data_IF_935983178022
#
_entry.id   IF_935983178022
#
_cell.length_a   1.000
_cell.length_b   1.000
_cell.length_c   1.000
_cell.angle_alpha   90.00
_cell.angle_beta   90.00
_cell.angle_gamma   90.00
#
_symmetry.space_group_name_H-M   'P 1'
#
loop_
_entity.id
_entity.type
_entity.pdbx_description
1 polymer ?
#
# COMPACT_ATOMS: atom_id res chain seq x y z
N UNK A 1 -39.24 -4.89 23.03
CA UNK A 1 -38.62 -3.38 22.54
C UNK A 1 -37.32 -3.44 22.73
N UNK A 2 -36.48 -3.48 21.68
CA UNK A 2 -35.34 -4.38 21.51
C UNK A 2 -34.79 -2.38 21.71
N UNK A 3 -34.19 -2.10 22.74
CA UNK A 3 -33.32 -0.76 22.93
C UNK A 3 -32.56 -0.74 21.29
N UNK A 4 -32.37 0.74 21.21
CA UNK A 4 -31.27 1.14 20.00
C UNK A 4 -30.52 2.01 20.57
N UNK A 5 -29.50 1.71 20.83
CA UNK A 5 -28.11 2.15 21.11
C UNK A 5 -27.41 2.90 19.95
N UNK A 6 -26.92 4.29 20.28
CA UNK A 6 -26.74 5.26 19.77
C UNK A 6 -25.21 5.44 20.10
N UNK A 7 -24.07 6.08 18.98
CA UNK A 7 -22.88 7.07 19.02
C UNK A 7 -22.52 8.02 18.11
N UNK A 8 -21.89 8.98 18.35
CA UNK A 8 -21.19 9.46 17.57
C UNK A 8 -20.07 9.58 17.11
N UNK A 9 -19.87 9.36 15.58
CA UNK A 9 -18.36 9.38 15.14
C UNK A 9 -18.23 10.34 13.87
N UNK A 10 -16.90 10.41 13.96
CA UNK A 10 -16.26 11.60 12.97
C UNK A 10 -14.84 10.72 12.66
N UNK A 11 -14.71 11.07 11.33
CA UNK A 11 -13.30 10.10 10.65
C UNK A 11 -12.47 11.75 9.96
N UNK A 12 -11.31 11.55 10.11
CA UNK A 12 -10.21 12.06 10.00
C UNK A 12 -9.80 12.69 8.55
N UNK A 13 -8.86 13.17 8.32
CA UNK A 13 -8.08 13.13 7.07
C UNK A 13 -8.62 12.45 5.86
N UNK A 14 -7.73 11.64 5.35
CA UNK A 14 -8.14 10.78 4.45
C UNK A 14 -9.00 9.46 3.96
N UNK A 15 -9.37 9.52 5.04
CA UNK A 15 -10.38 8.50 5.60
C UNK A 15 -11.96 8.92 5.14
N UNK A 16 -12.09 9.77 5.25
CA UNK A 16 -13.55 10.44 4.50
C UNK A 16 -13.80 10.31 3.24
N UNK A 17 -12.43 10.12 2.28
CA UNK A 17 -12.60 9.55 0.92
C UNK A 17 -13.77 8.36 1.16
N UNK A 18 -13.41 7.64 1.80
CA UNK A 18 -13.71 6.23 1.89
C UNK A 18 -15.51 6.19 2.70
N UNK A 19 -15.78 7.07 3.10
CA UNK A 19 -17.16 7.16 3.92
C UNK A 19 -18.49 7.72 2.60
N UNK A 20 -19.90 7.42 2.79
CA UNK A 20 -20.64 7.75 1.95
C UNK A 20 -20.41 9.85 2.27
N UNK A 21 -20.72 10.59 1.72
CA UNK A 21 -20.77 11.39 1.16
C UNK A 21 -21.53 12.57 2.10
N UNK A 22 -22.49 11.91 2.79
CA UNK A 22 -23.58 12.77 3.86
C UNK A 22 -22.28 12.38 5.44
N UNK A 23 -21.40 11.35 5.59
CA UNK A 23 -20.71 11.20 6.81
C UNK A 23 -19.62 12.25 6.83
N UNK A 24 -19.04 12.73 5.46
CA UNK A 24 -17.52 13.09 5.78
C UNK A 24 -17.24 14.38 6.20
N UNK A 25 -16.23 14.67 7.21
CA UNK A 25 -16.02 15.77 8.15
C UNK A 25 -16.96 16.32 8.63
N UNK A 26 -18.09 15.61 9.58
CA UNK A 26 -18.85 15.71 10.60
C UNK A 26 -18.80 14.84 11.37
N UNK A 27 -19.27 15.29 12.70
CA UNK A 27 -20.01 13.83 13.38
C UNK A 27 -21.34 13.78 12.90
N UNK A 28 -21.55 11.85 12.83
CA UNK A 28 -22.52 11.95 12.54
C UNK A 28 -22.85 10.65 13.55
N UNK A 29 -24.83 10.03 13.38
CA UNK A 29 -24.85 9.23 14.68
C UNK A 29 -24.67 8.01 14.09
N UNK A 30 -24.08 6.96 14.66
CA UNK A 30 -24.70 5.34 14.31
C UNK A 30 -25.25 4.74 15.52
N UNK A 31 -26.32 3.85 14.88
CA UNK A 31 -27.30 3.27 15.65
C UNK A 31 -26.62 1.70 15.43
N UNK A 32 -27.00 0.90 16.62
CA UNK A 32 -26.79 -0.29 16.80
C UNK A 32 -27.87 -0.92 17.83
N UNK A 33 -27.25 -2.45 18.16
CA UNK A 33 -28.58 -3.59 18.71
C UNK A 33 -27.90 -4.03 19.69
N UNK A 34 -26.36 -4.16 19.47
CA UNK A 34 -25.74 -4.84 20.59
C UNK A 34 -24.58 -3.79 21.34
N UNK A 35 -23.16 -4.63 21.71
CA UNK A 35 -22.20 -3.51 21.58
C UNK A 35 -20.94 -4.33 21.06
N UNK A 36 -21.24 -3.98 19.58
CA UNK A 36 -19.88 -4.19 18.47
C UNK A 36 -18.61 -3.79 18.13
N UNK A 37 -17.92 -4.42 18.06
CA UNK A 37 -15.98 -3.90 18.53
C UNK A 37 -16.86 -2.64 17.12
N UNK A 38 -15.65 -1.75 17.65
CA UNK A 38 -15.56 -0.24 16.98
C UNK A 38 -14.53 -0.96 15.60
N UNK A 39 -13.98 -1.63 15.48
CA UNK A 39 -13.40 -2.57 14.46
C UNK A 39 -14.65 -2.64 13.33
N UNK A 40 -15.67 -3.64 13.91
CA UNK A 40 -16.70 -4.03 13.21
C UNK A 40 -17.80 -2.64 12.51
N UNK A 41 -17.84 -1.92 13.23
CA UNK A 41 -18.55 -0.64 13.19
C UNK A 41 -17.48 0.09 11.82
N UNK A 42 -16.45 0.33 12.23
CA UNK A 42 -15.49 1.12 11.32
C UNK A 42 -15.48 0.56 9.77
N UNK A 43 -15.68 -0.89 9.50
CA UNK A 43 -15.37 -1.48 8.31
C UNK A 43 -17.27 -1.83 7.99
N UNK A 44 -18.43 -1.51 8.86
CA UNK A 44 -19.21 -1.32 7.89
C UNK A 44 -19.84 -0.10 7.58
N UNK A 45 -19.45 0.59 7.89
CA UNK A 45 -18.96 2.59 7.51
C UNK A 45 -18.20 2.35 6.05
N UNK A 46 -17.29 1.30 5.16
CA UNK A 46 -16.65 1.17 4.90
C UNK A 46 -15.17 1.31 4.48
N UNK A 47 -14.77 1.52 5.26
CA UNK A 47 -13.48 2.20 6.18
C UNK A 47 -12.37 0.96 6.44
N UNK A 48 -11.79 0.55 5.90
CA UNK A 48 -10.61 -0.35 6.24
C UNK A 48 -9.74 -0.19 7.55
N UNK A 49 -9.82 -1.35 7.81
CA UNK A 49 -8.94 -1.36 9.31
C UNK A 49 -7.69 -1.08 9.14
N UNK A 50 -6.62 -1.25 7.79
CA UNK A 50 -5.38 -1.15 7.65
C UNK A 50 -5.59 0.24 7.28
N UNK A 51 -6.50 0.93 6.85
CA UNK A 51 -6.32 2.47 6.81
C UNK A 51 -6.37 3.39 8.08
N UNK A 52 -6.89 2.71 9.42
CA UNK A 52 -6.60 3.31 10.28
C UNK A 52 -5.68 3.07 11.53
N UNK A 53 -5.24 4.00 12.29
CA UNK A 53 -4.43 4.33 12.89
C UNK A 53 -4.64 4.33 14.40
N UNK A 54 -5.71 5.32 14.50
CA UNK A 54 -5.64 5.66 16.09
C UNK A 54 -7.26 5.85 15.84
N UNK A 55 -7.74 5.44 17.13
CA UNK A 55 -8.70 5.31 17.91
C UNK A 55 -9.23 6.46 18.86
N UNK A 56 -10.26 6.95 18.62
CA UNK A 56 -10.55 8.07 20.54
C UNK A 56 -11.80 8.13 20.58
N UNK A 57 -12.15 7.32 21.64
CA UNK A 57 -13.04 7.61 22.26
C UNK A 57 -13.67 8.48 23.72
N UNK A 58 -14.56 9.06 24.04
CA UNK A 58 -14.81 9.93 24.91
C UNK A 58 -13.16 10.49 25.74
N UNK A 59 -12.19 10.80 24.52
CA UNK A 59 -11.23 11.39 25.36
C UNK A 59 -9.74 10.60 25.97
N UNK A 60 -9.93 9.01 25.30
CA UNK A 60 -8.70 7.70 25.29
C UNK A 60 -8.71 7.28 23.63
N UNK A 61 -7.71 6.60 24.02
CA UNK A 61 -7.58 5.94 22.93
C UNK A 61 -7.43 4.44 23.04
N UNK A 62 -8.18 3.93 22.01
CA UNK A 62 -8.63 2.37 22.38
C UNK A 62 -8.15 1.67 21.17
N UNK A 63 -8.15 0.17 21.01
CA UNK A 63 -7.80 -0.80 20.05
C UNK A 63 -8.63 -1.17 19.11
N UNK A 64 -8.59 -2.31 18.24
CA UNK A 64 -10.24 -2.56 17.74
C UNK A 64 -10.54 -3.42 18.13
N UNK A 65 -10.61 -4.36 19.32
CA UNK A 65 -11.65 -4.88 20.26
C UNK A 65 -12.20 -3.76 20.97
N UNK A 66 -12.42 -2.91 20.90
CA UNK A 66 -13.37 -1.92 22.05
C UNK A 66 -14.85 -2.15 21.50
N UNK A 67 -15.52 -2.44 22.59
CA UNK A 67 -16.47 -2.75 22.60
C UNK A 67 -17.64 -1.23 22.95
N UNK A 68 -18.30 -1.07 21.57
CA UNK A 68 -18.86 0.25 21.48
C UNK A 68 -19.93 0.52 22.31
N UNK A 69 -20.19 1.68 23.41
CA UNK A 69 -20.94 1.87 23.93
C UNK A 69 -22.03 2.73 23.66
N UNK A 70 -23.62 2.83 23.97
CA UNK A 70 -24.18 4.12 24.11
C UNK A 70 -23.92 5.59 24.55
N UNK A 71 -24.13 6.18 23.69
CA UNK A 71 -23.40 7.74 23.57
C UNK A 71 -22.02 7.97 23.60
N UNK A 72 -21.34 7.13 23.79
CA UNK A 72 -19.97 6.81 22.97
C UNK A 72 -19.74 8.05 21.56
N UNK A 73 -18.56 9.28 21.89
CA UNK A 73 -18.22 9.97 21.11
C UNK A 73 -16.69 9.45 20.98
N UNK A 74 -16.30 8.92 19.36
CA UNK A 74 -15.35 8.70 18.70
C UNK A 74 -14.96 9.71 17.31
N UNK A 75 -13.87 9.60 17.56
CA UNK A 75 -12.47 10.01 16.04
C UNK A 75 -11.58 8.85 15.92
N UNK A 76 -11.47 8.64 14.46
CA UNK A 76 -11.04 8.10 14.03
C UNK A 76 -10.33 8.90 12.99
N UNK A 77 -8.73 8.33 13.70
CA UNK A 77 -7.39 9.12 12.71
C UNK A 77 -7.18 7.88 11.77
N UNK A 78 -5.94 8.44 10.55
CA UNK A 78 -5.64 7.89 9.38
C UNK A 78 -4.07 7.75 9.92
N UNK A 79 -3.49 7.23 8.90
CA UNK A 79 -1.59 6.80 9.38
C UNK A 79 -1.32 8.37 9.15
N UNK A 80 -1.82 9.46 9.16
CA UNK A 80 -1.23 10.42 8.02
C UNK A 80 -1.46 11.84 9.13
N UNK A 81 -2.47 11.25 9.63
CA UNK A 81 -2.67 12.55 11.21
C UNK A 81 -2.73 11.80 12.54
N UNK A 82 -2.37 12.38 13.36
CA UNK A 82 -2.55 11.89 14.78
C UNK A 82 -2.34 13.16 15.62
N UNK A 83 -3.65 12.44 16.10
CA UNK A 83 -4.16 13.78 17.80
C UNK A 83 -3.01 14.39 18.51
N UNK A 84 -3.86 15.42 18.89
CA UNK A 84 -2.95 16.71 19.46
C UNK A 84 -2.96 16.09 20.91
N UNK A 85 -2.07 14.41 21.09
CA UNK A 85 -1.79 14.46 21.91
C UNK A 85 -0.65 13.97 22.36
N UNK A 86 -0.02 14.00 23.73
CA UNK A 86 1.37 13.26 24.14
C UNK A 86 1.53 11.62 23.40
N UNK A 87 2.44 11.30 22.96
CA UNK A 87 2.70 10.14 21.70
C UNK A 87 2.73 8.88 22.71
N UNK A 88 2.87 8.64 24.24
CA UNK A 88 2.96 7.94 25.09
C UNK A 88 1.97 7.03 25.67
N UNK A 89 0.44 8.03 24.82
CA UNK A 89 -0.52 7.74 25.52
C UNK A 89 -1.36 7.30 24.29
N UNK A 90 -1.16 7.33 23.04
CA UNK A 90 -0.97 6.88 21.83
C UNK A 90 -1.09 5.27 21.42
N UNK A 91 -2.53 4.17 21.55
CA UNK A 91 -2.13 3.16 20.87
C UNK A 91 -2.31 3.46 19.59
N UNK A 92 -1.16 2.70 18.85
CA UNK A 92 -1.31 2.39 17.44
C UNK A 92 -1.68 1.58 16.70
N UNK A 93 -2.48 1.49 16.08
CA UNK A 93 -3.08 0.03 15.66
C UNK A 93 -2.42 -0.09 14.52
N UNK A 94 -1.51 0.39 13.79
CA UNK A 94 -0.51 -0.46 12.44
C UNK A 94 0.75 -0.94 13.84
N UNK A 95 1.00 -2.05 13.35
CA UNK A 95 2.46 -2.53 13.43
C UNK A 95 3.79 -1.43 12.73
N UNK A 96 4.64 -1.09 13.04
CA UNK A 96 5.92 -0.84 12.51
C UNK A 96 5.84 -1.69 11.14
N UNK A 97 6.43 -0.40 10.54
CA UNK A 97 6.26 -1.76 8.59
C UNK A 97 7.57 -2.82 8.82
N UNK A 98 7.15 -3.75 8.23
CA UNK A 98 8.26 -4.80 7.78
C UNK A 98 9.36 -4.09 6.95
N UNK A 99 10.86 -5.06 7.53
CA UNK A 99 11.72 -4.88 6.73
C UNK A 99 12.73 -6.12 6.56
N UNK A 100 12.45 -6.35 4.99
CA UNK A 100 12.35 -5.38 4.18
C UNK A 100 11.46 -5.33 3.66
N UNK A 101 10.72 -3.79 3.16
CA UNK A 101 9.27 -3.84 2.77
C UNK A 101 9.09 -4.03 1.60
N UNK A 102 7.92 -5.19 1.00
CA UNK A 102 7.35 -6.05 0.28
C UNK A 102 5.83 -5.65 0.24
N UNK A 103 5.70 -5.91 -1.14
CA UNK A 103 4.02 -5.61 -1.56
C UNK A 103 3.93 -6.47 -2.09
N UNK A 104 1.95 -6.84 -1.72
CA UNK A 104 1.57 -8.03 -3.04
C UNK A 104 0.13 -6.89 -3.44
N UNK A 105 -0.12 -6.94 -4.64
CA UNK A 105 -1.09 -5.91 -5.39
C UNK A 105 -2.27 -6.96 -5.54
N UNK A 106 -3.52 -6.22 -5.62
CA UNK A 106 -4.46 -6.48 -6.85
C UNK A 106 -4.44 -6.44 -8.12
N UNK A 107 -5.13 -6.92 -8.80
CA UNK A 107 -5.47 -7.37 -10.08
C UNK A 107 -5.32 -6.02 -11.10
N UNK A 108 -5.95 -4.93 -10.55
CA UNK A 108 -6.33 -3.58 -11.02
C UNK A 108 -4.63 -2.77 -11.31
N UNK A 109 -3.93 -3.65 -10.57
CA UNK A 109 -2.76 -2.13 -10.09
C UNK A 109 -1.50 -2.60 -10.64
N UNK A 110 -1.29 -3.76 -11.93
CA UNK A 110 -0.29 -4.16 -12.13
C UNK A 110 0.68 -2.92 -12.91
N UNK A 111 0.21 -1.95 -13.82
CA UNK A 111 1.13 -0.79 -13.63
C UNK A 111 1.93 -0.33 -12.55
N UNK A 112 1.35 -0.43 -11.53
CA UNK A 112 1.83 0.00 -10.43
C UNK A 112 3.03 -0.91 -9.83
N UNK A 113 2.44 -2.04 -10.04
CA UNK A 113 3.37 -3.27 -9.83
C UNK A 113 4.99 -3.34 -10.71
N UNK A 114 4.35 -3.05 -11.78
CA UNK A 114 5.81 -2.66 -12.57
C UNK A 114 6.34 -1.54 -12.53
N UNK A 115 6.29 -0.53 -12.26
CA UNK A 115 7.08 0.71 -11.79
C UNK A 115 7.43 0.25 -10.11
N UNK A 116 6.67 -0.20 -8.90
CA UNK A 116 7.30 -0.94 -8.07
C UNK A 116 8.56 -1.32 -8.35
N UNK A 117 8.50 -2.70 -9.15
CA UNK A 117 9.74 -3.49 -9.51
C UNK A 117 10.57 -2.92 -10.07
N UNK A 118 10.54 -1.66 -11.03
CA UNK A 118 11.38 -0.75 -11.88
C UNK A 118 11.83 0.05 -10.53
N UNK A 119 11.70 0.28 -9.66
CA UNK A 119 12.24 1.15 -8.26
C UNK A 119 12.83 0.15 -7.78
N UNK A 120 13.01 -0.93 -7.44
CA UNK A 120 13.64 -2.06 -6.63
C UNK A 120 12.83 -2.68 -5.57
N UNK A 121 11.44 -1.97 -5.41
CA UNK A 121 10.90 -2.67 -4.77
C UNK A 121 10.45 -4.57 -5.15
N UNK A 122 10.33 -5.22 -3.81
CA UNK A 122 9.90 -6.57 -4.11
C UNK A 122 8.62 -6.33 -4.05
N UNK A 123 8.09 -6.55 -5.32
CA UNK A 123 6.23 -6.65 -5.54
C UNK A 123 5.69 -7.97 -6.00
N UNK A 124 4.88 -8.34 -5.46
CA UNK A 124 4.40 -9.75 -5.85
C UNK A 124 2.95 -9.05 -6.45
N UNK A 125 2.76 -10.18 -8.05
CA UNK A 125 1.75 -9.22 -9.22
C UNK A 125 1.19 -10.37 -9.56
N UNK A 126 0.45 -10.94 -9.71
CA UNK A 126 -0.43 -11.45 -10.84
C UNK A 126 -2.08 -11.20 -11.18
N UNK A 127 -2.09 -11.25 -12.66
CA UNK A 127 -3.53 -11.18 -13.02
C UNK A 127 -4.51 -12.38 -12.81
N UNK A 128 -4.03 -13.41 -11.59
CA UNK A 128 -5.40 -14.45 -11.34
C UNK A 128 -5.32 -14.24 -10.16
N UNK A 129 -5.07 -13.57 -9.20
CA UNK A 129 -5.00 -13.52 -7.61
C UNK A 129 -6.19 -13.28 -7.40
N UNK A 130 -6.67 -14.52 -6.49
CA UNK A 130 -7.62 -14.19 -5.68
C UNK A 130 -7.96 -13.49 -4.55
N UNK A 131 -8.74 -12.22 -4.02
CA UNK A 131 -8.72 -11.78 -2.57
C UNK A 131 -8.35 -12.24 -1.32
N UNK A 132 -8.79 -13.72 -1.43
CA UNK A 132 -8.25 -14.29 -0.19
C UNK A 132 -6.66 -15.22 -0.37
N UNK A 133 -6.28 -14.87 -1.94
CA UNK A 133 -4.76 -15.46 -1.46
C UNK A 133 -4.34 -14.54 -1.08
N UNK A 134 -4.54 -12.93 -1.97
CA UNK A 134 -3.87 -11.83 -1.73
C UNK A 134 -3.34 -11.73 0.15
N UNK A 135 -4.58 -11.46 0.48
CA UNK A 135 -4.88 -11.49 2.04
C UNK A 135 -3.41 -12.81 3.08
N UNK A 136 -3.50 -13.92 2.39
CA UNK A 136 -2.60 -14.65 2.80
C UNK A 136 -1.38 -14.78 2.20
N UNK A 137 -1.20 -14.46 1.16
CA UNK A 137 0.47 -13.98 0.95
C UNK A 137 0.65 -12.49 1.50
N UNK A 138 -0.11 -11.57 2.12
CA UNK A 138 0.33 -10.40 2.90
C UNK A 138 0.82 -10.79 4.45
N UNK A 139 0.12 -11.71 4.64
CA UNK A 139 -0.22 -12.13 6.44
C UNK A 139 1.21 -13.06 6.29
N UNK A 140 1.48 -14.27 5.71
CA UNK A 140 2.45 -15.56 6.00
C UNK A 140 3.96 -14.52 5.47
N UNK A 141 3.88 -13.83 4.43
CA UNK A 141 5.34 -13.21 4.17
C UNK A 141 5.58 -11.68 4.61
N UNK A 142 4.21 -11.29 5.35
CA UNK A 142 4.21 -9.74 5.96
C UNK A 142 4.36 -9.02 4.97
N UNK A 143 3.58 -8.70 3.91
CA UNK A 143 3.76 -7.64 2.38
C UNK A 143 2.60 -6.52 2.33
N UNK A 144 2.96 -5.12 2.63
CA UNK A 144 2.16 -4.36 2.13
C UNK A 144 0.81 -4.82 1.36
N UNK A 145 -0.19 -4.81 1.76
CA UNK A 145 -1.61 -4.82 0.45
C UNK A 145 -1.42 -3.80 -0.49
N UNK A 146 -1.21 -3.36 -1.39
CA UNK A 146 -2.16 -2.19 -2.18
C UNK A 146 -3.53 -3.07 -3.00
N UNK A 147 -4.17 -2.43 -2.85
CA UNK A 147 -5.14 -2.47 -3.91
C UNK A 147 -6.46 -0.83 -3.76
N UNK A 148 -6.85 -1.38 -4.76
CA UNK A 148 -8.42 -0.56 -5.13
C UNK A 148 -9.98 -0.73 -4.57
N UNK A 149 -10.10 -2.25 -4.40
CA UNK A 149 -10.75 -3.39 -3.26
C UNK A 149 -10.73 -2.44 -1.80
N UNK A 150 -11.77 -2.49 -1.09
CA UNK A 150 -12.32 -2.07 0.14
C UNK A 150 -12.38 -3.42 0.87
N UNK A 151 -12.66 -4.81 -0.14
CA UNK A 151 -12.82 -6.07 0.61
C UNK A 151 -11.98 -6.51 0.80
N UNK A 152 -10.85 -6.46 -0.29
CA UNK A 152 -9.39 -6.90 0.15
C UNK A 152 -8.87 -6.85 1.61
N UNK A 153 -9.04 -5.23 1.71
CA UNK A 153 -8.48 -4.74 3.39
C UNK A 153 -9.19 -5.19 4.12
N UNK A 154 -10.60 -5.67 4.11
CA UNK A 154 -11.03 -5.69 5.42
C UNK A 154 -11.07 -7.30 5.71
N UNK A 155 -10.23 -8.06 5.17
CA UNK A 155 -9.64 -9.57 5.46
C UNK A 155 -9.37 -9.46 6.87
N UNK A 156 -9.55 -10.53 7.24
CA UNK A 156 -9.44 -10.57 9.01
C UNK A 156 -7.56 -10.68 8.48
N UNK A 157 -6.63 -11.25 7.74
CA UNK A 157 -5.42 -11.83 7.74
C UNK A 157 -4.32 -10.24 7.41
N UNK A 158 -5.31 -9.48 6.79
CA UNK A 158 -4.55 -7.88 6.24
C UNK A 158 -4.02 -7.19 7.51
N UNK A 159 -2.99 -7.33 7.72
CA UNK A 159 -2.09 -6.12 8.81
C UNK A 159 -1.37 -4.68 8.42
N UNK A 160 -0.91 -5.07 7.15
CA UNK A 160 -0.81 -3.87 6.27
C UNK A 160 -1.34 -3.32 5.19
N UNK A 161 -1.89 -2.10 4.99
CA UNK A 161 -2.54 -2.22 3.42
C UNK A 161 -2.86 -0.84 3.26
N UNK A 162 -3.44 -0.43 2.30
CA UNK A 162 -3.23 0.70 1.65
C UNK A 162 -4.39 0.92 0.25
N UNK A 163 -5.87 1.57 0.40
CA UNK A 163 -6.27 1.91 -0.79
C UNK A 163 -5.99 3.03 -1.44
N UNK A 164 -5.13 2.56 -2.91
CA UNK A 164 -4.35 3.52 -3.55
C UNK A 164 -5.72 4.28 -4.53
N UNK A 165 -5.74 5.59 -3.76
CA UNK A 165 -6.83 6.81 -4.40
C UNK A 165 -6.04 7.18 -5.92
N UNK A 166 -5.02 7.37 -6.19
CA UNK A 166 -4.79 7.64 -7.29
C UNK A 166 -4.93 6.86 -8.63
N UNK A 167 -5.85 7.52 -9.91
CA UNK A 167 -5.73 6.17 -11.21
C UNK A 167 -4.63 6.72 -12.06
N UNK A 168 -4.06 7.65 -11.93
CA UNK A 168 -2.82 7.52 -12.78
C UNK A 168 -1.60 6.46 -12.13
N UNK A 169 -1.25 5.78 -12.98
CA UNK A 169 0.03 5.14 -12.35
C UNK A 169 1.31 5.99 -12.21
N UNK A 170 1.29 7.01 -12.61
CA UNK A 170 2.61 7.80 -12.32
C UNK A 170 2.15 8.26 -11.07
N UNK A 171 0.77 8.78 -10.66
CA UNK A 171 0.84 9.60 -9.56
C UNK A 171 0.38 8.74 -8.02
N UNK A 172 0.02 7.12 -8.56
CA UNK A 172 0.03 6.29 -7.54
C UNK A 172 1.74 5.73 -7.42
N UNK A 173 2.64 5.90 -8.02
CA UNK A 173 3.67 5.73 -7.53
C UNK A 173 4.15 6.60 -6.53
N UNK A 174 3.94 7.93 -7.03
CA UNK A 174 4.51 9.14 -5.94
C UNK A 174 3.55 8.91 -4.74
N UNK A 175 2.25 8.63 -4.61
CA UNK A 175 1.50 8.26 -3.56
C UNK A 175 1.68 7.43 -2.38
N UNK A 176 2.21 5.96 -2.91
CA UNK A 176 2.92 4.91 -2.38
C UNK A 176 4.21 5.28 -1.61
N UNK A 177 5.07 6.02 -2.49
CA UNK A 177 5.84 6.03 -1.96
C UNK A 177 5.91 7.00 -0.70
N UNK A 178 5.34 8.22 -0.89
CA UNK A 178 5.43 9.11 0.03
C UNK A 178 4.46 8.80 1.20
N UNK A 179 3.42 8.11 0.83
CA UNK A 179 2.95 7.25 2.35
C UNK A 179 3.86 6.87 3.10
N UNK A 180 5.03 5.84 2.63
CA UNK A 180 5.46 4.91 3.45
C UNK A 180 7.18 5.41 3.27
N UNK A 181 7.45 6.82 3.11
CA UNK A 181 8.88 7.31 2.80
C UNK A 181 9.86 6.34 2.19
N UNK A 182 9.69 5.91 1.17
CA UNK A 182 10.33 5.19 0.25
C UNK A 182 11.39 5.78 -0.71
N UNK A 183 11.15 7.00 -1.25
CA UNK A 183 11.88 7.38 -1.91
C UNK A 183 13.67 7.33 -1.88
N UNK A 184 14.18 7.20 -0.40
CA UNK A 184 15.76 6.86 0.13
C UNK A 184 16.03 5.49 -0.34
N UNK A 185 14.39 4.72 -0.39
CA UNK A 185 15.14 2.98 -0.16
C UNK A 185 15.27 2.39 -1.72
N UNK A 186 14.57 3.60 -2.80
CA UNK A 186 14.96 3.17 -4.09
C UNK A 186 16.11 2.00 -4.66
N UNK A 187 16.30 1.27 -5.53
CA UNK A 187 17.57 0.67 -5.96
C UNK A 187 16.57 0.25 -7.52
N UNK A 188 17.02 1.52 -8.25
CA UNK A 188 15.90 1.12 -9.12
C UNK A 188 17.27 -0.22 -10.00
N UNK A 189 16.26 -0.71 -10.97
CA UNK A 189 16.77 -1.72 -12.04
C UNK A 189 16.88 -2.89 -11.28
N UNK A 190 17.20 -2.80 -10.14
CA UNK A 190 17.77 -4.41 -9.32
C UNK A 190 16.61 -5.41 -9.39
N UNK A 191 15.44 -5.15 -9.98
CA UNK A 191 14.26 -5.87 -9.97
C UNK A 191 14.04 -6.37 -11.26
N UNK A 192 13.51 -7.70 -11.66
CA UNK A 192 13.00 -7.66 -12.94
C UNK A 192 11.11 -7.46 -13.06
N UNK A 193 11.05 -5.96 -13.69
CA UNK A 193 9.80 -5.64 -13.89
C UNK A 193 8.83 -6.50 -14.47
N UNK A 194 8.84 -7.95 -14.91
CA UNK A 194 8.07 -9.11 -15.24
C UNK A 194 7.94 -9.74 -14.28
N UNK A 195 8.75 -10.45 -13.31
CA UNK A 195 8.86 -11.52 -12.51
C UNK A 195 9.04 -11.29 -10.94
N UNK A 196 9.51 -10.19 -10.62
CA UNK A 196 10.10 -8.92 -9.46
C UNK A 196 10.99 -9.72 -8.99
N UNK A 197 12.31 -11.23 -9.66
CA UNK A 197 13.23 -12.00 -9.65
C UNK A 197 14.23 -10.95 -9.62
N UNK A 198 15.88 -10.95 -9.14
CA UNK A 198 16.94 -10.17 -8.62
C UNK A 198 17.56 -9.88 -10.58
N UNK A 199 18.21 -8.89 -10.13
CA UNK A 199 18.74 -8.65 -11.67
C UNK A 199 20.21 -8.62 -11.27
N UNK A 200 21.24 -9.77 -12.20
CA UNK A 200 22.34 -9.80 -11.64
C UNK A 200 23.09 -9.11 -12.91
N UNK A 201 24.34 -8.28 -13.05
CA UNK A 201 25.13 -8.34 -14.09
C UNK A 201 25.40 -9.99 -14.49
N UNK A 202 25.61 -10.00 -15.84
CA UNK A 202 25.95 -11.61 -16.56
C UNK A 202 27.20 -10.95 -17.84
N UNK A 203 27.60 -11.87 -18.13
CA UNK A 203 29.10 -11.81 -19.19
C UNK A 203 28.66 -12.01 -20.52
N UNK A 204 28.61 -10.84 -21.44
CA UNK A 204 28.19 -10.93 -22.85
C UNK A 204 28.68 -12.66 -23.46
N UNK A 205 29.57 -13.06 -23.10
CA UNK A 205 30.00 -14.78 -23.88
C UNK A 205 29.21 -15.34 -23.50
N UNK A 206 28.29 -15.75 -22.28
CA UNK A 206 27.19 -16.37 -21.47
C UNK A 206 26.03 -16.19 -22.22
N UNK A 207 25.84 -15.11 -22.89
CA UNK A 207 24.45 -15.10 -23.13
C UNK A 207 24.37 -14.51 -24.83
N UNK A 208 25.09 -14.52 -25.61
CA UNK A 208 25.95 -13.87 -26.71
C UNK A 208 24.61 -14.74 -27.66
N UNK A 209 24.29 -16.02 -27.68
CA UNK A 209 23.52 -16.87 -28.56
C UNK A 209 21.98 -16.07 -28.25
N UNK A 210 21.46 -15.52 -27.24
CA UNK A 210 20.11 -15.06 -26.58
C UNK A 210 20.15 -13.88 -27.23
N UNK A 211 21.23 -12.70 -27.20
CA UNK A 211 20.94 -11.37 -27.63
C UNK A 211 20.74 -11.10 -29.85
N UNK A 212 19.84 -10.25 -30.00
CA UNK A 212 20.57 -9.84 -31.21
C UNK A 212 21.18 -9.55 -31.61
N UNK A 213 21.98 -9.60 -32.78
CA UNK A 213 23.19 -9.62 -33.48
C UNK A 213 23.21 -7.77 -33.25
N UNK A 214 22.59 -7.02 -33.39
CA UNK A 214 23.00 -5.55 -33.51
C UNK A 214 23.23 -4.93 -32.03
N UNK A 215 22.61 -5.86 -31.47
CA UNK A 215 22.79 -5.66 -29.38
C UNK A 215 24.31 -5.98 -28.85
N UNK A 216 24.76 -6.84 -29.49
CA UNK A 216 26.14 -7.60 -29.28
C UNK A 216 27.14 -6.78 -29.98
N UNK A 217 26.85 -6.05 -30.73
CA UNK A 217 27.93 -5.22 -31.74
C UNK A 217 28.28 -3.50 -31.08
N UNK A 218 26.90 -3.22 -29.91
CA UNK A 218 26.64 -1.92 -29.74
C UNK A 218 26.72 -1.75 -28.12
N UNK A 219 26.22 -2.83 -27.31
CA UNK A 219 26.33 -2.58 -25.89
C UNK A 219 27.68 -3.96 -25.27
N UNK A 220 28.15 -3.57 -24.21
CA UNK A 220 28.76 -4.54 -23.32
C UNK A 220 28.39 -4.89 -22.26
N UNK A 221 27.70 -3.96 -21.13
CA UNK A 221 26.95 -4.06 -20.30
C UNK A 221 25.59 -4.93 -20.00
N UNK A 222 25.86 -6.42 -19.84
CA UNK A 222 24.33 -6.85 -19.97
C UNK A 222 23.72 -7.37 -18.18
N UNK A 223 22.76 -7.29 -17.99
CA UNK A 223 21.99 -7.85 -16.49
C UNK A 223 21.08 -8.91 -16.94
N UNK A 224 21.02 -9.85 -16.33
CA UNK A 224 20.49 -10.64 -16.61
C UNK A 224 19.13 -11.08 -15.54
N UNK A 225 18.04 -11.59 -15.13
CA UNK A 225 17.00 -12.10 -14.31
C UNK A 225 17.59 -13.51 -13.95
N UNK A 226 17.23 -13.86 -12.52
CA UNK A 226 18.03 -14.92 -11.79
C UNK A 226 16.95 -16.01 -12.16
N UNK A 227 15.76 -15.85 -12.60
CA UNK A 227 14.10 -16.60 -12.32
C UNK A 227 13.83 -16.68 -14.16
N UNK A 228 13.61 -15.42 -14.39
CA UNK A 228 12.48 -15.51 -15.98
C UNK A 228 14.23 -15.89 -17.06
N UNK A 229 15.20 -15.81 -16.83
CA UNK A 229 16.52 -15.71 -17.34
C UNK A 229 16.42 -14.21 -18.60
N UNK A 230 15.53 -13.01 -18.10
CA UNK A 230 14.93 -12.05 -19.22
C UNK A 230 16.44 -11.17 -18.98
N UNK A 231 17.03 -10.80 -20.69
CA UNK A 231 18.14 -10.20 -20.51
C UNK A 231 18.17 -8.75 -20.60
N UNK A 232 18.58 -7.82 -19.86
CA UNK A 232 18.80 -6.09 -19.93
C UNK A 232 19.58 -5.65 -20.35
N UNK A 233 20.01 -4.10 -20.65
CA UNK A 233 21.19 -3.64 -21.19
C UNK A 233 20.79 -2.52 -21.58
N UNK A 234 21.53 -1.41 -21.29
CA UNK A 234 21.16 0.38 -21.20
C UNK A 234 21.14 0.81 -22.90
N UNK A 235 19.89 0.25 -23.55
CA UNK A 235 19.66 0.90 -24.51
C UNK A 235 18.74 1.74 -24.66
N UNK A 236 17.76 2.26 -25.66
CA UNK A 236 17.49 3.26 -25.75
C UNK A 236 15.56 2.90 -24.86
N UNK A 237 15.41 1.92 -24.49
CA UNK A 237 14.15 1.30 -23.61
C UNK A 237 15.07 1.70 -21.93
N UNK A 238 15.96 1.62 -21.90
CA UNK A 238 16.77 1.94 -20.08
C UNK A 238 16.69 3.11 -20.39
N UNK A 239 17.10 4.27 -21.19
CA UNK A 239 17.57 5.49 -21.44
C UNK A 239 15.79 6.03 -20.54
N UNK A 240 14.43 5.47 -21.43
CA UNK A 240 13.28 6.17 -21.13
C UNK A 240 13.18 5.98 -19.74
N UNK A 241 13.75 4.45 -19.47
CA UNK A 241 13.27 4.27 -17.44
C UNK A 241 13.86 4.77 -16.60
N UNK A 242 15.16 5.04 -17.03
CA UNK A 242 15.79 6.11 -16.01
C UNK A 242 15.44 7.42 -15.94
N UNK A 243 14.94 8.13 -17.10
CA UNK A 243 13.94 9.12 -16.92
C UNK A 243 13.13 9.66 -16.25
N UNK A 244 12.14 8.43 -16.71
CA UNK A 244 10.91 8.10 -15.96
C UNK A 244 11.12 8.30 -14.04
N UNK A 245 12.33 6.92 -14.34
CA UNK A 245 12.81 7.18 -12.08
C UNK A 245 13.03 8.63 -11.86
N UNK A 246 14.29 8.91 -12.42
CA UNK A 246 14.73 10.61 -12.54
C UNK A 246 13.58 11.56 -12.24
N UNK A 247 12.22 11.80 -13.06
CA UNK A 247 11.06 12.56 -12.84
C UNK A 247 10.73 12.03 -11.56
N UNK A 248 10.44 10.83 -11.42
CA UNK A 248 9.57 10.28 -9.69
C UNK A 248 10.08 10.75 -8.81
N UNK A 249 11.50 10.45 -8.86
CA UNK A 249 12.49 10.42 -8.08
C UNK A 249 12.84 12.36 -7.53
N UNK A 250 12.86 12.93 -8.51
CA UNK A 250 12.67 14.87 -8.36
C UNK A 250 11.51 15.05 -7.80
N UNK A 251 10.40 15.02 -8.29
CA UNK A 251 9.13 14.91 -7.69
C UNK A 251 8.67 14.79 -6.34
N UNK A 252 9.62 13.73 -5.84
CA UNK A 252 9.53 13.54 -4.13
C UNK A 252 9.70 15.15 -3.56
N UNK A 253 10.05 16.00 -4.03
CA UNK A 253 9.92 17.40 -3.37
C UNK A 253 9.37 18.20 -3.44
N UNK A 254 7.97 17.90 -4.22
CA UNK A 254 6.37 18.50 -4.74
C UNK A 254 5.54 18.08 -3.57
N UNK A 255 5.85 16.98 -2.66
CA UNK A 255 4.88 16.59 -1.88
C UNK A 255 5.16 17.28 -0.88
N UNK A 256 3.69 17.42 0.02
CA UNK A 256 3.43 18.31 1.20
C UNK A 256 3.40 18.08 2.47
#
# INVERSE_FOLDING_TARGET
MTMMFQSLLRFEGQLNDLLAPANRRVFFTHSFLENPSIKDVIESLGVPHPEVNVIFINGKTVDFSYSLQHGDQGIIYPHSLFPELPHEAIIQLQPPLPQPVGFVLDVHLGKLASLLRLLGFDTLYRNDYEDAEIAQISAAQQRIVLTRDKGVLMRKPVVYGYYVRETDPQKQILEVLGRYNLFALSRPMSRCIRCNGIIKPVEKAAIIEQLPRQTCQIYENFYQCNHCNQIYWQGTHYQKMQKMVETILENSHQLP
#
